data_IF_688288875235
#
_entry.id   IF_688288875235
#
_cell.length_a   1.000
_cell.length_b   1.000
_cell.length_c   1.000
_cell.angle_alpha   90.00
_cell.angle_beta   90.00
_cell.angle_gamma   90.00
#
_symmetry.space_group_name_H-M   'P 1'
#
loop_
_entity.id
_entity.type
_entity.pdbx_description
1 polymer ?
#
# COMPACT_ATOMS: atom_id res chain seq x y z
N UNK A 1 18.78 22.72 -10.14
CA UNK A 1 19.38 21.55 -9.85
C UNK A 1 18.25 21.03 -8.85
N UNK A 2 17.78 19.74 -9.60
CA UNK A 2 17.31 18.58 -8.81
C UNK A 2 17.55 18.13 -7.30
N UNK A 3 17.28 18.10 -6.15
CA UNK A 3 17.75 18.32 -4.66
C UNK A 3 18.65 16.94 -5.09
N UNK A 4 20.08 16.43 -5.10
CA UNK A 4 20.93 15.30 -4.50
C UNK A 4 19.90 14.43 -3.74
N UNK A 5 19.50 13.10 -4.24
CA UNK A 5 18.61 12.00 -3.59
C UNK A 5 17.17 12.09 -3.83
N UNK A 6 16.71 12.82 -4.68
CA UNK A 6 15.46 12.90 -5.28
C UNK A 6 15.09 11.56 -5.92
N UNK A 7 14.39 10.38 -5.91
CA UNK A 7 14.02 9.30 -6.89
C UNK A 7 13.05 9.63 -7.84
N UNK A 8 13.14 9.73 -8.84
CA UNK A 8 11.83 10.20 -9.94
C UNK A 8 11.25 8.57 -9.73
N UNK A 9 9.65 8.68 -9.96
CA UNK A 9 8.62 7.92 -9.78
C UNK A 9 8.73 7.00 -11.26
N UNK A 10 8.55 5.80 -11.65
CA UNK A 10 8.31 5.38 -12.85
C UNK A 10 6.92 4.30 -12.85
N UNK A 11 5.79 5.08 -12.03
CA UNK A 11 4.43 4.21 -11.86
C UNK A 11 3.86 5.25 -11.38
N UNK A 12 2.66 5.09 -12.62
CA UNK A 12 1.54 6.36 -12.72
C UNK A 12 0.34 5.75 -11.92
N UNK A 13 -0.09 4.69 -11.86
CA UNK A 13 -1.27 4.47 -11.48
C UNK A 13 -1.64 4.65 -9.93
N UNK A 14 -2.55 5.70 -9.69
CA UNK A 14 -3.32 6.00 -8.94
C UNK A 14 -4.34 5.16 -8.07
N UNK A 15 -4.99 4.81 -6.88
CA UNK A 15 -5.73 4.67 -6.66
C UNK A 15 -6.29 5.67 -5.76
N UNK A 16 -7.60 5.47 -5.46
CA UNK A 16 -8.19 6.73 -4.83
C UNK A 16 -9.11 6.39 -3.82
N UNK A 17 -9.69 5.24 -3.75
CA UNK A 17 -10.45 4.27 -2.69
C UNK A 17 -9.81 2.73 -2.61
N UNK A 18 -10.10 2.30 -1.26
CA UNK A 18 -8.94 1.10 -0.86
C UNK A 18 -10.54 0.44 -0.90
N UNK A 19 -11.40 0.35 -1.54
CA UNK A 19 -12.68 -0.08 -2.11
C UNK A 19 -11.80 -0.42 -3.85
N UNK A 20 -11.78 -0.22 -4.69
CA UNK A 20 -10.33 -0.58 -6.20
C UNK A 20 -9.61 -0.79 -5.65
N UNK A 21 -9.31 -1.10 -4.66
CA UNK A 21 -7.80 -2.52 -4.78
C UNK A 21 -7.73 -3.18 -4.43
N UNK A 22 -9.32 -3.95 -4.83
CA UNK A 22 -9.53 -5.71 -4.74
C UNK A 22 -8.62 -6.06 -3.58
N UNK A 23 -9.10 -5.78 -2.17
CA UNK A 23 -8.60 -6.06 -0.84
C UNK A 23 -9.90 -7.10 -0.69
N UNK A 24 -8.82 -8.04 0.41
CA UNK A 24 -9.72 -9.29 0.98
C UNK A 24 -10.98 -8.28 1.99
N UNK A 25 -12.10 -8.98 2.00
CA UNK A 25 -13.05 -7.95 2.64
C UNK A 25 -12.78 -8.01 4.12
N UNK A 26 -12.00 -8.82 4.40
CA UNK A 26 -11.59 -8.66 6.04
C UNK A 26 -10.59 -7.59 6.36
N UNK A 27 -9.60 -7.27 5.42
CA UNK A 27 -8.75 -6.74 5.55
C UNK A 27 -9.06 -5.13 5.39
N UNK A 28 -10.10 -5.21 4.30
CA UNK A 28 -10.99 -4.06 4.14
C UNK A 28 -11.47 -2.99 5.49
N UNK A 29 -12.67 -4.15 5.91
CA UNK A 29 -12.97 -3.74 7.35
C UNK A 29 -12.13 -3.54 8.36
N UNK A 30 -11.17 -3.94 8.38
CA UNK A 30 -10.02 -3.74 9.48
C UNK A 30 -9.57 -2.20 8.96
N UNK A 31 -9.32 -1.78 7.95
CA UNK A 31 -8.47 -0.68 7.51
C UNK A 31 -9.30 0.61 7.37
N UNK A 32 -10.90 0.42 7.97
CA UNK A 32 -11.97 1.22 7.85
C UNK A 32 -12.18 1.29 9.41
N UNK A 33 -12.27 0.04 9.97
CA UNK A 33 -12.15 0.24 11.94
C UNK A 33 -10.85 0.77 12.49
N UNK A 34 -9.74 1.11 11.86
CA UNK A 34 -8.72 1.27 12.40
C UNK A 34 -8.88 2.66 12.53
N UNK A 35 -9.60 3.53 11.34
CA UNK A 35 -9.90 4.54 10.97
C UNK A 35 -9.38 5.34 9.47
N UNK A 36 -9.12 4.59 8.84
CA UNK A 36 -8.68 5.02 7.34
C UNK A 36 -9.93 5.64 6.15
N UNK A 37 -9.98 6.35 6.03
CA UNK A 37 -11.53 6.49 5.15
C UNK A 37 -11.03 6.62 3.91
N UNK A 38 -9.76 7.00 3.32
CA UNK A 38 -9.29 7.49 1.80
C UNK A 38 -7.63 7.42 2.04
N UNK A 39 -7.21 6.31 1.18
CA UNK A 39 -5.85 6.67 1.16
C UNK A 39 -5.02 7.49 0.87
N UNK A 40 -3.82 8.45 1.92
CA UNK A 40 -2.74 8.68 1.01
C UNK A 40 -2.28 8.75 0.23
N UNK A 41 -1.55 9.92 -0.41
CA UNK A 41 -0.97 10.02 -1.64
C UNK A 41 0.67 9.27 -1.54
N UNK A 42 1.18 7.77 -0.71
CA UNK A 42 1.82 6.74 -0.90
C UNK A 42 1.01 5.73 -0.65
N UNK A 43 -0.42 5.32 0.05
CA UNK A 43 -0.89 4.35 -0.12
C UNK A 43 -1.50 4.34 -1.70
N UNK A 44 -2.09 5.46 -2.13
CA UNK A 44 -3.04 5.56 -3.34
C UNK A 44 -1.94 4.93 -4.23
N UNK A 45 -0.45 4.71 -4.22
CA UNK A 45 0.44 4.86 -5.96
C UNK A 45 1.22 2.99 -5.24
N UNK A 46 1.79 3.03 -3.91
CA UNK A 46 2.25 2.01 -3.58
C UNK A 46 1.59 0.64 -2.74
N UNK A 47 0.18 0.61 -2.71
CA UNK A 47 -0.04 -0.80 -2.19
C UNK A 47 -0.41 -2.05 -3.47
N UNK A 48 -0.95 -0.97 -4.55
CA UNK A 48 -0.97 -2.08 -5.74
C UNK A 48 0.31 -2.67 -6.43
N UNK A 49 1.37 -1.97 -6.32
CA UNK A 49 2.98 -2.79 -7.18
C UNK A 49 3.19 -3.52 -5.73
N UNK A 50 3.07 -3.21 -4.93
CA UNK A 50 3.69 -4.41 -3.75
C UNK A 50 2.53 -5.58 -3.76
N UNK A 51 0.98 -5.34 -3.98
CA UNK A 51 0.27 -6.74 -3.76
C UNK A 51 0.36 -7.18 -5.40
N UNK A 52 1.17 -6.70 -6.41
CA UNK A 52 1.22 -7.16 -7.70
C UNK A 52 2.95 -7.85 -7.68
N UNK A 53 3.42 -7.79 -6.49
CA UNK A 53 4.84 -8.65 -6.04
C UNK A 53 6.01 -8.22 -6.80
N UNK A 54 5.76 -6.27 -6.91
CA UNK A 54 6.77 -5.64 -7.38
C UNK A 54 7.79 -5.33 -6.49
N UNK A 55 9.47 -5.23 -6.68
CA UNK A 55 10.15 -4.36 -6.04
C UNK A 55 9.87 -2.80 -6.35
N UNK A 56 10.06 -2.34 -4.99
CA UNK A 56 8.85 -0.75 -4.77
C UNK A 56 9.90 -0.20 -3.80
N UNK A 57 10.43 0.95 -4.51
CA UNK A 57 11.12 1.92 -3.45
C UNK A 57 10.38 2.97 -3.58
N UNK A 58 10.20 3.62 -2.49
CA UNK A 58 9.18 4.62 -1.95
C UNK A 58 9.45 5.53 -1.00
N UNK A 59 9.50 6.60 -1.50
CA UNK A 59 10.76 8.05 -0.77
C UNK A 59 9.03 8.60 -0.60
N UNK A 60 8.69 8.91 0.75
CA UNK A 60 7.70 9.66 1.35
C UNK A 60 8.17 10.18 2.86
N UNK A 61 7.84 11.16 3.24
CA UNK A 61 8.15 12.01 4.56
C UNK A 61 7.57 10.98 5.48
N UNK A 62 7.35 10.84 6.83
CA UNK A 62 7.07 10.84 8.18
C UNK A 62 5.79 11.02 8.17
N UNK A 63 4.81 10.13 9.24
CA UNK A 63 3.04 10.30 8.92
C UNK A 63 2.39 10.45 7.66
N UNK A 64 2.95 10.09 6.32
CA UNK A 64 2.48 10.14 5.62
C UNK A 64 1.60 8.95 4.99
N UNK A 65 1.99 7.72 6.20
CA UNK A 65 0.98 6.80 6.13
C UNK A 65 1.88 5.16 5.19
N UNK A 66 2.88 5.10 4.98
CA UNK A 66 3.98 4.74 4.68
C UNK A 66 4.04 3.26 5.75
N UNK A 67 3.56 3.30 7.01
CA UNK A 67 3.52 2.03 8.00
C UNK A 67 2.11 1.51 7.23
N UNK A 68 0.88 2.00 7.25
CA UNK A 68 0.00 0.85 6.70
C UNK A 68 0.01 0.62 5.17
N UNK A 69 0.85 1.17 4.40
CA UNK A 69 1.11 1.50 3.05
C UNK A 69 1.49 -0.38 2.87
N UNK A 70 2.75 -0.77 3.67
CA UNK A 70 3.20 -2.38 3.42
C UNK A 70 2.53 -3.45 4.87
N UNK A 71 2.20 -2.29 5.44
CA UNK A 71 1.68 -3.66 6.44
C UNK A 71 0.07 -4.26 5.75
N UNK A 72 -0.77 -2.85 5.16
CA UNK A 72 -1.72 -3.60 4.06
C UNK A 72 -1.60 -4.88 2.90
N UNK A 73 -0.18 -4.19 2.50
CA UNK A 73 -0.17 -5.35 1.18
C UNK A 73 0.53 -6.33 1.52
N UNK A 74 1.25 -6.11 2.46
CA UNK A 74 1.58 -7.50 2.93
C UNK A 74 0.48 -8.84 3.81
N UNK A 75 -0.29 -8.42 4.74
CA UNK A 75 -1.55 -8.84 5.08
C UNK A 75 -2.37 -9.22 3.83
N UNK A 76 -2.84 -8.81 2.69
CA UNK A 76 -3.01 -8.69 1.59
C UNK A 76 -2.80 -10.01 0.98
N UNK A 77 -1.13 -10.58 0.82
CA UNK A 77 -1.05 -11.40 0.27
C UNK A 77 -0.58 -12.57 1.17
N UNK A 78 -1.09 -12.46 2.44
CA UNK A 78 -0.77 -14.10 3.33
C UNK A 78 -2.09 -14.95 3.62
N UNK A 79 -1.47 -16.22 3.13
CA UNK A 79 -2.15 -17.12 2.72
C UNK A 79 -2.53 -17.84 4.18
N UNK A 80 -4.23 -17.41 4.57
CA UNK A 80 -4.40 -17.80 5.86
C UNK A 80 -4.47 -19.34 6.50
N UNK A 81 -5.21 -20.48 5.33
CA UNK A 81 -5.50 -21.59 5.28
C UNK A 81 -3.94 -22.60 5.02
N UNK A 82 -2.83 -21.82 5.16
CA UNK A 82 -1.64 -22.41 5.15
C UNK A 82 -1.62 -23.41 6.03
N UNK A 83 -1.88 -24.58 5.94
CA UNK A 83 -1.29 -25.77 6.49
C UNK A 83 -0.06 -25.93 7.13
N UNK A 84 0.84 -25.71 8.67
CA UNK A 84 2.46 -25.94 8.29
C UNK A 84 2.36 -27.57 7.79
N UNK A 85 3.07 -28.09 6.96
CA UNK A 85 3.40 -29.79 6.77
C UNK A 85 4.60 -29.44 7.67
#
# INVERSE_FOLDING_TARGET
MEPEGVIESNWNEIVDSFDDMNLSESLLRGIYAYGFEKPSAIQQRAILPCIKGYDVIAQAQSGTGKTATFAISILQQIELDLKAT
#
